data_IF_900812294480
#
_entry.id   IF_900812294480
#
_cell.length_a   1.000
_cell.length_b   1.000
_cell.length_c   1.000
_cell.angle_alpha   90.00
_cell.angle_beta   90.00
_cell.angle_gamma   90.00
#
_symmetry.space_group_name_H-M   'P 1'
#
loop_
_entity.id
_entity.type
_entity.pdbx_description
1 polymer ?
#
# COMPACT_ATOMS: atom_id res chain seq x y z
N UNK A 1 23.29 22.50 -5.01
CA UNK A 1 22.92 21.08 -4.86
C UNK A 1 22.33 20.25 -3.36
N UNK A 2 20.96 19.89 -3.34
CA UNK A 2 20.12 19.43 -2.44
C UNK A 2 20.78 17.94 -1.75
N UNK A 3 21.22 18.17 -0.66
CA UNK A 3 22.29 17.39 0.20
C UNK A 3 20.64 16.42 0.44
N UNK A 4 21.24 15.31 -0.52
CA UNK A 4 20.45 13.48 -0.22
C UNK A 4 21.04 13.04 0.68
N UNK A 5 20.35 12.86 1.80
CA UNK A 5 21.02 12.14 3.19
C UNK A 5 21.05 10.92 2.86
N UNK A 6 22.13 10.37 2.41
CA UNK A 6 22.19 8.70 2.25
C UNK A 6 21.64 7.95 3.82
N UNK A 7 20.90 7.28 3.50
CA UNK A 7 20.54 6.04 4.09
C UNK A 7 21.19 5.81 4.63
N UNK A 8 20.81 5.21 6.48
CA UNK A 8 21.85 4.73 7.46
C UNK A 8 21.36 3.06 7.26
N UNK A 9 23.05 2.38 6.44
CA UNK A 9 22.90 1.37 5.91
C UNK A 9 22.99 0.41 7.15
N UNK A 10 22.52 -0.79 7.43
CA UNK A 10 22.43 -1.72 8.65
C UNK A 10 22.53 -3.22 8.35
N UNK A 11 23.47 -3.72 8.44
CA UNK A 11 24.02 -5.30 8.31
C UNK A 11 22.83 -6.00 9.05
N UNK A 12 22.29 -7.31 8.50
CA UNK A 12 21.38 -7.87 8.98
C UNK A 12 22.09 -9.38 8.28
N UNK A 13 22.02 -10.43 9.25
CA UNK A 13 22.58 -11.70 8.58
C UNK A 13 21.17 -12.52 8.76
N UNK A 14 21.31 -13.61 8.38
CA UNK A 14 20.33 -14.37 8.61
C UNK A 14 20.82 -16.31 7.70
N UNK A 15 19.93 -16.70 7.81
CA UNK A 15 19.70 -18.34 7.27
C UNK A 15 18.47 -18.90 6.89
N UNK A 16 19.04 -19.30 5.44
CA UNK A 16 18.07 -19.85 4.62
C UNK A 16 18.13 -21.27 4.42
N UNK A 17 17.09 -22.04 3.69
CA UNK A 17 17.07 -23.21 3.01
C UNK A 17 18.12 -22.92 1.53
N UNK A 18 19.30 -23.87 1.46
CA UNK A 18 19.63 -23.90 0.31
C UNK A 18 18.66 -23.94 -1.15
N UNK A 19 17.69 -24.66 -1.13
CA UNK A 19 16.85 -24.14 -2.30
C UNK A 19 16.40 -22.60 -2.43
N UNK A 20 15.86 -21.48 -1.60
CA UNK A 20 15.70 -19.95 -1.59
C UNK A 20 17.28 -19.40 -1.88
N UNK A 21 18.56 -20.55 -1.21
CA UNK A 21 19.74 -19.29 -2.08
C UNK A 21 19.78 -19.38 -3.45
N UNK A 22 19.36 -21.04 -4.20
CA UNK A 22 19.32 -21.13 -5.30
C UNK A 22 18.70 -20.32 -6.47
N UNK A 23 17.15 -20.12 -5.76
CA UNK A 23 16.30 -18.47 -6.49
C UNK A 23 16.83 -17.50 -6.05
N UNK A 24 17.37 -17.14 -5.41
CA UNK A 24 18.30 -15.49 -5.52
C UNK A 24 19.43 -15.63 -6.34
N UNK A 25 19.83 -16.63 -6.60
CA UNK A 25 21.30 -16.87 -7.32
C UNK A 25 20.49 -16.85 -8.94
N UNK A 26 19.67 -17.66 -8.91
CA UNK A 26 18.92 -17.17 -10.10
C UNK A 26 18.58 -15.75 -10.76
N UNK A 27 17.72 -15.30 -9.57
CA UNK A 27 16.95 -14.02 -10.19
C UNK A 27 18.48 -12.92 -10.15
N UNK A 28 19.87 -13.18 -9.50
CA UNK A 28 20.88 -12.84 -9.74
C UNK A 28 21.73 -12.55 -11.28
N UNK A 29 21.39 -13.93 -11.38
CA UNK A 29 22.25 -13.99 -12.62
C UNK A 29 21.44 -13.77 -13.71
N UNK A 30 20.16 -13.66 -13.78
CA UNK A 30 19.13 -13.14 -15.30
C UNK A 30 19.24 -11.72 -14.84
N UNK A 31 19.71 -11.29 -14.42
CA UNK A 31 19.78 -9.53 -14.19
C UNK A 31 21.48 -9.10 -14.15
N UNK A 32 22.26 -9.80 -14.17
CA UNK A 32 23.44 -9.43 -14.13
C UNK A 32 24.26 -8.43 -12.77
N UNK A 33 23.44 -9.49 -11.60
CA UNK A 33 24.02 -8.02 -10.32
C UNK A 33 24.26 -9.19 -9.35
N UNK A 34 24.80 -8.82 -8.53
CA UNK A 34 25.52 -9.42 -7.40
C UNK A 34 24.43 -9.77 -6.42
N UNK A 35 24.74 -11.42 -5.61
CA UNK A 35 23.61 -11.53 -4.93
C UNK A 35 23.19 -10.74 -3.73
N UNK A 36 23.82 -9.80 -3.12
CA UNK A 36 23.34 -9.10 -2.12
C UNK A 36 22.59 -7.55 -2.94
N UNK A 37 22.58 -7.11 -3.56
CA UNK A 37 21.77 -6.65 -4.59
C UNK A 37 20.21 -7.04 -4.55
N UNK A 38 20.69 -8.24 -5.38
CA UNK A 38 19.25 -9.43 -5.61
C UNK A 38 18.11 -9.41 -4.24
N UNK A 39 19.09 -9.62 -3.43
CA UNK A 39 18.82 -9.86 -1.95
C UNK A 39 18.02 -8.18 -1.62
N UNK A 40 18.21 -7.41 -1.65
CA UNK A 40 18.18 -6.49 -1.35
C UNK A 40 17.33 -6.15 -2.36
N UNK A 41 16.71 -5.84 -3.18
CA UNK A 41 15.74 -5.84 -4.23
C UNK A 41 14.70 -6.99 -3.96
N UNK A 42 14.54 -8.39 -3.57
CA UNK A 42 13.47 -9.32 -3.35
C UNK A 42 13.28 -8.72 -1.93
N UNK A 43 13.81 -8.36 -0.92
CA UNK A 43 13.36 -7.34 0.48
C UNK A 43 12.27 -6.33 0.05
N UNK A 44 13.02 -5.68 -0.64
CA UNK A 44 12.39 -4.27 -0.95
C UNK A 44 11.14 -4.60 -1.48
N UNK A 45 10.81 -5.41 -2.60
CA UNK A 45 9.50 -5.85 -2.79
C UNK A 45 8.61 -6.72 -2.25
N UNK A 46 8.84 -7.48 -1.20
CA UNK A 46 8.16 -8.33 -0.38
C UNK A 46 7.32 -7.56 0.58
N UNK A 47 7.87 -6.69 1.14
CA UNK A 47 6.40 -5.88 2.24
C UNK A 47 5.94 -5.13 0.99
N UNK A 48 5.90 -4.85 0.12
CA UNK A 48 5.12 -4.10 -1.04
C UNK A 48 3.72 -5.21 -1.41
N UNK A 49 4.04 -6.57 -1.45
CA UNK A 49 3.43 -7.57 -2.31
C UNK A 49 2.39 -7.54 -0.35
N UNK A 50 2.83 -7.76 0.06
CA UNK A 50 2.32 -8.39 1.75
C UNK A 50 1.09 -7.22 2.29
N UNK A 51 1.97 -5.77 1.95
CA UNK A 51 1.08 -4.67 2.49
C UNK A 51 -0.03 -4.14 1.34
N UNK A 52 0.74 -4.57 -0.16
CA UNK A 52 -1.00 -4.88 -0.98
C UNK A 52 -2.14 -5.67 -0.49
N UNK A 53 -1.22 -6.92 -0.35
CA UNK A 53 -2.74 -7.89 -0.22
C UNK A 53 -3.65 -7.52 0.98
N UNK A 54 -2.90 -7.08 1.99
CA UNK A 54 -3.66 -6.46 3.23
C UNK A 54 -4.76 -6.01 3.03
N UNK A 55 -3.58 -4.65 2.05
CA UNK A 55 -5.06 -3.56 1.55
C UNK A 55 -6.15 -3.73 0.93
N UNK A 56 -5.71 -5.04 -0.38
CA UNK A 56 -6.66 -5.45 -0.85
C UNK A 56 -7.55 -6.13 -0.31
N UNK A 57 -7.52 -6.82 0.76
CA UNK A 57 -8.57 -7.94 2.08
C UNK A 57 -9.25 -6.53 2.66
N UNK A 58 -8.49 -5.61 2.78
CA UNK A 58 -9.39 -4.56 3.58
C UNK A 58 -10.48 -3.82 2.55
N UNK A 59 -10.03 -3.85 1.37
CA UNK A 59 -11.28 -3.10 0.22
C UNK A 59 -12.20 -4.02 -0.08
N UNK A 60 -11.52 -5.26 0.01
CA UNK A 60 -12.94 -6.36 -0.63
C UNK A 60 -13.94 -6.54 0.47
N UNK A 61 -13.47 -6.51 1.66
CA UNK A 61 -14.32 -6.40 2.94
C UNK A 61 -15.25 -5.44 2.95
N UNK A 62 -15.07 -4.20 2.00
CA UNK A 62 -15.70 -2.76 2.34
C UNK A 62 -14.58 -1.95 3.20
N UNK A 63 -13.94 -2.41 3.81
CA UNK A 63 -13.26 -1.23 4.82
C UNK A 63 -12.62 0.00 4.47
N UNK A 64 -12.20 0.31 3.37
CA UNK A 64 -11.37 1.11 2.31
C UNK A 64 -12.17 1.31 1.10
N UNK A 65 -12.33 3.04 0.35
CA UNK A 65 -12.68 3.06 -0.95
C UNK A 65 -11.28 3.14 -1.71
N UNK A 66 -11.65 2.95 -3.29
CA UNK A 66 -10.73 2.85 -4.20
C UNK A 66 -9.52 3.59 -4.14
N UNK A 67 -10.06 5.27 -3.71
CA UNK A 67 -8.76 5.80 -3.38
C UNK A 67 -8.13 5.88 -2.51
N UNK A 68 -8.45 5.58 -1.60
CA UNK A 68 -7.48 5.17 0.10
C UNK A 68 -6.81 3.63 0.13
N UNK A 69 -7.54 3.06 -0.94
CA UNK A 69 -6.64 1.74 -1.40
C UNK A 69 -5.06 1.97 -2.03
N UNK A 70 -5.55 2.87 -3.50
CA UNK A 70 -4.47 3.73 -4.14
C UNK A 70 -3.28 4.01 -3.81
N UNK A 71 -4.24 5.57 -2.34
CA UNK A 71 -2.75 6.47 -1.97
C UNK A 71 -2.39 4.99 -0.79
N UNK A 72 -2.78 3.77 0.30
CA UNK A 72 -1.97 3.24 1.31
C UNK A 72 -0.91 2.06 0.15
N UNK A 73 -0.96 1.43 -0.99
CA UNK A 73 -0.62 1.03 -1.53
C UNK A 73 0.60 1.96 -2.69
N UNK A 74 0.64 3.00 -2.46
CA UNK A 74 1.10 3.71 -3.41
C UNK A 74 1.15 3.98 -4.94
N UNK A 75 -0.01 3.43 -5.64
CA UNK A 75 -0.31 3.34 -6.63
C UNK A 75 -1.58 4.69 -7.75
N UNK A 76 -1.11 4.71 -8.44
CA UNK A 76 -2.64 5.58 -8.91
C UNK A 76 -3.95 4.82 -8.79
N UNK A 77 -4.74 5.30 -9.43
CA UNK A 77 -6.19 4.20 -8.67
C UNK A 77 -6.23 4.07 -10.44
N UNK A 78 -5.58 3.89 -11.48
CA UNK A 78 -6.16 3.06 -12.35
C UNK A 78 -4.84 1.62 -12.70
N UNK A 79 -3.63 2.21 -12.23
CA UNK A 79 -2.72 0.61 -11.82
C UNK A 79 -3.56 -0.15 -10.63
N UNK A 80 -4.45 0.63 -9.97
CA UNK A 80 -4.62 0.07 -9.14
C UNK A 80 -6.38 -1.03 -9.52
N UNK A 81 -6.98 -0.68 -10.04
CA UNK A 81 -8.09 -1.01 -11.37
C UNK A 81 -7.39 -1.92 -11.73
N UNK A 82 -6.10 -1.80 -12.46
CA UNK A 82 -5.70 -3.34 -13.57
C UNK A 82 -5.08 -3.86 -12.35
N UNK A 83 -4.71 -4.16 -11.14
CA UNK A 83 -4.13 -4.51 -10.09
C UNK A 83 -5.26 -5.38 -9.44
N UNK A 84 -6.44 -5.05 -9.55
CA UNK A 84 -7.73 -5.49 -9.02
C UNK A 84 -8.25 -6.74 -10.01
N UNK A 85 -8.65 -6.03 -11.47
CA UNK A 85 -9.08 -6.87 -12.84
C UNK A 85 -8.17 -7.99 -12.95
N UNK A 86 -6.97 -8.44 -12.59
CA UNK A 86 -5.67 -9.29 -12.49
C UNK A 86 -5.79 -10.01 -11.66
N UNK A 87 -6.44 -9.48 -10.61
CA UNK A 87 -6.76 -10.73 -9.05
C UNK A 87 -8.38 -10.95 -9.02
N UNK A 88 -8.97 -10.42 -10.11
CA UNK A 88 -10.07 -11.23 -9.87
C UNK A 88 -11.15 -10.79 -9.30
N UNK A 89 -10.67 -9.22 -8.41
CA UNK A 89 -11.24 -8.52 -7.38
C UNK A 89 -12.42 -7.48 -8.23
N UNK A 90 -13.93 -7.11 -7.87
CA UNK A 90 -14.90 -6.28 -8.13
C UNK A 90 -14.10 -5.36 -7.64
N UNK A 91 -14.03 -3.53 -9.01
CA UNK A 91 -14.06 -2.51 -8.98
C UNK A 91 -14.99 -2.34 -8.16
N UNK A 92 -16.27 -2.47 -8.26
CA UNK A 92 -17.54 -2.55 -7.40
C UNK A 92 -17.62 -2.20 -6.39
N UNK A 93 -16.71 -1.56 -5.55
CA UNK A 93 -17.09 -1.37 -4.19
C UNK A 93 -18.08 -0.24 -4.07
N UNK A 94 -19.31 -0.62 -4.75
CA UNK A 94 -20.63 -0.05 -4.26
C UNK A 94 -21.38 0.50 -3.18
N UNK A 95 -20.56 0.24 -2.31
CA UNK A 95 -21.18 0.29 -1.01
C UNK A 95 -20.49 1.94 -0.21
N UNK A 96 -19.76 2.53 -0.71
CA UNK A 96 -19.19 3.45 0.08
C UNK A 96 -18.86 5.18 -1.41
N UNK A 97 -19.78 5.29 -2.07
CA UNK A 97 -19.87 6.24 -2.74
C UNK A 97 -19.84 7.57 -2.26
N UNK A 98 -21.32 7.49 -1.02
CA UNK A 98 -21.52 8.64 -0.21
C UNK A 98 -20.14 8.59 1.45
N UNK A 99 -19.44 8.29 1.29
CA UNK A 99 -18.63 8.58 2.24
C UNK A 99 -18.47 9.85 2.51
N UNK A 100 -18.85 10.76 3.34
CA UNK A 100 -18.64 11.86 3.56
C UNK A 100 -17.09 12.47 3.15
N UNK A 101 -16.70 12.96 2.86
CA UNK A 101 -15.33 13.80 2.89
C UNK A 101 -14.77 14.31 4.21
N UNK A 102 -13.77 14.03 4.34
CA UNK A 102 -13.26 14.09 6.33
C UNK A 102 -13.77 15.80 6.28
N UNK A 103 -13.76 16.61 5.00
CA UNK A 103 -13.81 18.18 5.41
C UNK A 103 -15.24 18.60 5.67
N UNK A 104 -16.19 17.60 5.10
CA UNK A 104 -18.14 17.84 4.91
C UNK A 104 -18.02 17.39 6.60
N UNK A 105 -17.40 16.85 7.00
CA UNK A 105 -17.64 16.36 8.51
C UNK A 105 -16.99 17.04 9.54
N UNK A 106 -16.18 18.21 9.14
CA UNK A 106 -16.12 19.22 9.66
C UNK A 106 -17.14 20.36 9.82
N UNK A 107 -17.66 19.93 8.23
CA UNK A 107 -18.50 21.07 8.07
C UNK A 107 -20.44 21.03 9.19
N UNK A 108 -20.58 19.72 8.91
CA UNK A 108 -22.01 19.39 9.32
C UNK A 108 -21.68 19.19 10.82
N UNK A 109 -19.84 18.95 11.35
CA UNK A 109 -20.22 18.88 12.70
C UNK A 109 -20.13 20.61 13.50
N UNK A 110 -19.98 21.78 12.67
CA UNK A 110 -19.97 23.16 12.68
C UNK A 110 -21.37 23.44 12.50
N UNK A 111 -22.28 23.10 11.72
CA UNK A 111 -23.59 23.51 11.70
C UNK A 111 -24.57 22.87 12.73
N UNK A 112 -24.09 21.70 13.28
CA UNK A 112 -24.97 20.54 14.09
C UNK A 112 -24.58 21.43 15.52
N UNK A 113 -23.31 22.30 15.89
CA UNK A 113 -22.81 23.01 16.85
C UNK A 113 -23.89 24.14 16.85
N UNK A 114 -23.92 24.86 15.36
CA UNK A 114 -24.84 25.83 15.52
C UNK A 114 -26.39 26.40 15.05
N UNK A 115 -26.70 24.79 15.22
CA UNK A 115 -28.34 24.49 15.26
C UNK A 115 -28.69 24.08 16.76
N UNK A 116 -27.79 23.91 17.52
CA UNK A 116 -28.27 23.41 19.43
C UNK A 116 -29.26 25.13 19.50
N UNK A 117 -30.37 24.66 20.18
CA UNK A 117 -30.91 25.61 21.15
C UNK A 117 -30.48 25.42 22.02
N UNK A 118 -29.96 26.77 22.55
CA UNK A 118 -29.58 26.82 23.94
C UNK A 118 -30.79 26.56 24.93
N UNK A 119 -30.55 25.05 25.07
CA UNK A 119 -31.01 24.94 26.46
C UNK A 119 -30.86 25.81 27.83
N UNK A 120 -32.11 26.35 27.98
CA UNK A 120 -32.11 27.23 29.39
C UNK A 120 -31.40 26.99 30.55
#
# INVERSE_FOLDING_TARGET
MPVTKEPKMMRVNFTAPEELIDQIDQFARERLEDRSTAIRQLIHEGPKSLLTDRVLLQYQRGGMTLRETAARVGLDVNTLIELLMQRGIPVSGEIFADAPNPGSLKQAAKEFVKSRPRQK
#
